data_IF_519467055037
#
_entry.id   IF_519467055037
#
_cell.length_a   1.000
_cell.length_b   1.000
_cell.length_c   1.000
_cell.angle_alpha   90.00
_cell.angle_beta   90.00
_cell.angle_gamma   90.00
#
_symmetry.space_group_name_H-M   'P 1'
#
loop_
_entity.id
_entity.type
_entity.pdbx_description
1 polymer ?
#
# COMPACT_ATOMS: atom_id res chain seq x y z
N UNK A 1 43.32 33.17 17.02
CA UNK A 1 44.58 31.86 18.01
C UNK A 1 43.50 30.93 18.53
N UNK A 2 43.39 29.82 18.05
CA UNK A 2 43.94 28.34 18.42
C UNK A 2 42.90 28.03 19.58
N UNK A 3 42.33 26.98 19.70
CA UNK A 3 41.61 26.20 20.52
C UNK A 3 40.95 25.18 20.11
N UNK A 4 41.41 24.41 19.60
CA UNK A 4 41.27 23.46 19.18
C UNK A 4 41.42 22.31 20.77
N UNK A 5 40.12 21.80 21.35
CA UNK A 5 39.67 20.74 22.36
C UNK A 5 39.44 19.63 22.08
N UNK A 6 40.78 18.79 21.94
CA UNK A 6 40.47 17.17 21.65
C UNK A 6 39.70 17.10 22.90
N UNK A 7 39.02 16.40 22.89
CA UNK A 7 38.31 15.64 24.20
C UNK A 7 37.95 14.14 23.92
N UNK A 8 39.20 13.42 23.67
CA UNK A 8 38.93 12.36 24.35
C UNK A 8 37.92 11.17 23.43
N UNK A 9 38.19 10.35 22.19
CA UNK A 9 37.26 9.53 21.80
C UNK A 9 37.96 8.54 22.71
N UNK A 10 37.70 8.14 23.39
CA UNK A 10 37.69 6.58 24.11
C UNK A 10 37.64 5.45 23.20
N UNK A 11 38.79 5.24 23.11
CA UNK A 11 39.42 3.85 22.15
C UNK A 11 39.08 2.74 22.83
N UNK A 12 37.67 1.95 22.17
CA UNK A 12 36.86 0.73 23.04
C UNK A 12 38.05 0.04 23.19
N UNK A 13 37.67 -0.57 24.19
CA UNK A 13 38.57 -1.60 25.12
C UNK A 13 37.64 -2.97 24.63
N UNK A 14 38.57 -4.32 24.49
CA UNK A 14 37.96 -5.21 23.74
C UNK A 14 36.82 -6.06 24.93
N UNK A 15 36.26 -5.27 26.12
CA UNK A 15 35.59 -5.73 27.24
C UNK A 15 34.43 -4.82 26.91
N UNK A 16 34.01 -3.69 26.30
CA UNK A 16 33.09 -2.53 25.87
C UNK A 16 32.21 -3.99 24.93
N UNK A 17 30.95 -4.04 25.01
CA UNK A 17 29.64 -5.11 24.52
C UNK A 17 29.62 -4.12 23.36
N UNK A 18 29.03 -4.62 22.18
CA UNK A 18 28.95 -4.35 21.07
C UNK A 18 27.43 -3.50 20.93
N UNK A 19 27.88 -1.63 20.53
CA UNK A 19 26.35 -0.77 20.02
C UNK A 19 25.50 -1.35 19.52
N UNK A 20 25.79 -2.75 19.01
CA UNK A 20 25.07 -3.37 18.05
C UNK A 20 23.74 -4.39 19.02
N UNK A 21 22.34 -4.61 19.50
CA UNK A 21 21.20 -4.71 19.31
C UNK A 21 21.44 -6.13 18.63
N UNK A 22 21.53 -7.60 18.89
CA UNK A 22 21.28 -8.37 18.19
C UNK A 22 19.43 -8.93 18.08
N UNK A 23 18.83 -8.19 16.96
CA UNK A 23 17.34 -8.57 16.95
C UNK A 23 17.60 -9.65 15.90
N UNK A 24 18.72 -10.20 15.11
CA UNK A 24 18.88 -11.39 14.63
C UNK A 24 19.37 -12.20 15.76
N UNK A 25 18.84 -13.22 15.97
CA UNK A 25 19.89 -13.68 17.14
C UNK A 25 21.09 -15.12 16.04
N UNK A 26 22.02 -15.18 16.84
CA UNK A 26 23.31 -15.84 16.21
C UNK A 26 22.87 -17.38 16.34
N UNK A 27 21.77 -17.64 14.94
CA UNK A 27 22.09 -19.02 14.41
C UNK A 27 22.63 -18.82 13.00
N UNK A 28 23.80 -18.55 12.75
CA UNK A 28 24.70 -18.77 11.69
C UNK A 28 25.83 -19.32 11.99
N UNK A 29 25.67 -20.21 12.77
CA UNK A 29 26.75 -21.71 12.95
C UNK A 29 27.40 -22.04 11.55
N UNK A 30 28.87 -21.43 11.70
CA UNK A 30 29.88 -21.33 11.13
C UNK A 30 29.84 -23.07 10.53
N UNK A 31 28.58 -23.47 9.62
CA UNK A 31 29.29 -24.57 8.29
C UNK A 31 30.66 -24.69 7.86
N UNK A 32 31.48 -24.75 7.96
CA UNK A 32 32.75 -24.61 7.16
C UNK A 32 32.64 -26.35 6.53
N UNK A 33 32.10 -25.97 5.33
CA UNK A 33 32.84 -27.40 4.36
C UNK A 33 31.90 -27.61 3.50
N UNK A 34 30.55 -27.04 2.97
CA UNK A 34 29.79 -27.21 2.15
C UNK A 34 30.18 -26.27 0.86
N UNK A 35 29.85 -26.70 -0.40
CA UNK A 35 29.85 -26.36 -1.41
C UNK A 35 28.74 -24.88 -1.74
N UNK A 36 29.08 -23.81 -1.32
CA UNK A 36 27.99 -22.87 -1.41
C UNK A 36 27.06 -22.53 -3.08
N UNK A 37 27.32 -23.19 -3.50
CA UNK A 37 27.04 -23.02 -5.05
C UNK A 37 25.76 -23.83 -5.23
N UNK A 38 25.99 -25.50 -4.48
CA UNK A 38 24.94 -26.28 -4.71
C UNK A 38 23.91 -25.82 -4.06
N UNK A 39 24.05 -25.55 -2.97
CA UNK A 39 23.06 -25.27 -1.68
C UNK A 39 21.83 -23.89 -2.48
N UNK A 40 22.58 -22.68 -2.83
CA UNK A 40 22.07 -22.01 -3.48
C UNK A 40 21.55 -21.86 -4.45
N UNK A 41 22.09 -22.68 -5.69
CA UNK A 41 21.26 -23.28 -6.68
C UNK A 41 19.87 -24.34 -6.71
N UNK A 42 20.06 -24.79 -5.59
CA UNK A 42 18.86 -26.07 -4.97
C UNK A 42 17.83 -25.38 -4.28
N UNK A 43 18.14 -24.15 -3.65
CA UNK A 43 17.50 -23.14 -2.99
C UNK A 43 16.42 -22.52 -3.92
N UNK A 44 17.64 -21.49 -5.00
CA UNK A 44 16.22 -21.26 -5.85
C UNK A 44 15.97 -21.73 -6.91
N UNK A 45 16.15 -23.44 -7.12
CA UNK A 45 15.31 -24.13 -8.24
C UNK A 45 14.40 -24.97 -7.17
N UNK A 46 14.56 -24.60 -5.92
CA UNK A 46 13.45 -24.94 -5.08
C UNK A 46 12.43 -23.89 -4.39
N UNK A 47 12.75 -22.60 -4.41
CA UNK A 47 11.87 -21.13 -5.06
C UNK A 47 11.12 -21.09 -6.44
N UNK A 48 12.10 -21.47 -7.21
CA UNK A 48 11.62 -21.20 -8.80
C UNK A 48 9.92 -22.53 -8.57
N UNK A 49 10.27 -23.49 -8.56
CA UNK A 49 9.27 -24.88 -8.57
C UNK A 49 8.30 -24.41 -6.96
N UNK A 50 8.53 -24.19 -5.88
CA UNK A 50 8.10 -23.70 -5.56
C UNK A 50 6.89 -22.23 -5.89
N UNK A 51 7.55 -21.51 -6.30
CA UNK A 51 7.14 -20.32 -6.95
C UNK A 51 6.06 -20.62 -8.25
N UNK A 52 6.02 -21.52 -9.00
CA UNK A 52 5.49 -22.01 -9.94
C UNK A 52 4.40 -22.95 -9.55
N UNK A 53 4.25 -23.42 -8.70
CA UNK A 53 3.42 -24.18 -7.53
C UNK A 53 2.42 -23.15 -6.73
N UNK A 54 2.93 -21.92 -6.52
CA UNK A 54 2.05 -20.93 -5.85
C UNK A 54 1.40 -20.12 -6.43
N UNK A 55 2.17 -20.27 -7.84
CA UNK A 55 1.39 -19.17 -9.14
C UNK A 55 -0.26 -19.92 -9.88
N UNK A 56 -0.26 -21.32 -9.59
CA UNK A 56 -1.15 -21.89 -10.24
C UNK A 56 -2.17 -22.09 -9.12
N UNK A 57 -1.84 -21.63 -7.73
CA UNK A 57 -2.82 -21.64 -6.69
C UNK A 57 -3.27 -20.04 -5.74
N UNK A 58 -3.46 -19.26 -6.86
CA UNK A 58 -3.96 -17.82 -6.57
C UNK A 58 -6.03 -18.27 -6.75
N UNK A 59 -5.88 -17.96 -5.92
CA UNK A 59 -6.89 -18.09 -5.02
C UNK A 59 -8.90 -17.60 -5.83
N UNK A 60 -8.15 -17.06 -6.83
CA UNK A 60 -9.03 -15.83 -7.47
C UNK A 60 -8.34 -16.16 -9.10
N UNK A 61 -8.97 -16.34 -9.97
CA UNK A 61 -8.43 -16.10 -11.21
C UNK A 61 -9.48 -15.24 -12.46
N UNK A 62 -10.13 -14.37 -12.44
CA UNK A 62 -11.29 -14.00 -12.71
C UNK A 62 -11.25 -12.24 -12.01
N UNK A 63 -11.22 -11.10 -12.48
CA UNK A 63 -11.31 -9.69 -12.04
C UNK A 63 -12.47 -9.11 -12.47
N UNK A 64 -12.86 -8.25 -11.77
CA UNK A 64 -14.18 -7.45 -12.37
C UNK A 64 -13.62 -6.56 -13.30
N UNK A 65 -12.44 -6.17 -13.60
CA UNK A 65 -11.48 -5.34 -14.41
C UNK A 65 -11.24 -5.90 -15.81
N UNK A 66 -11.70 -7.13 -15.86
CA UNK A 66 -11.14 -8.37 -16.60
C UNK A 66 -12.47 -8.43 -17.40
N UNK A 67 -13.92 -8.34 -17.03
CA UNK A 67 -15.07 -8.98 -17.25
C UNK A 67 -15.81 -7.65 -17.56
N UNK A 68 -15.55 -6.47 -17.24
CA UNK A 68 -15.77 -5.25 -17.51
C UNK A 68 -14.70 -4.65 -19.34
N UNK A 69 -13.96 -4.95 -19.11
CA UNK A 69 -13.23 -5.19 -20.73
C UNK A 69 -13.59 -5.67 -21.59
N UNK A 70 -14.75 -6.84 -21.54
CA UNK A 70 -14.85 -7.65 -22.46
C UNK A 70 -14.40 -8.71 -22.65
N UNK A 71 -13.59 -9.37 -21.73
CA UNK A 71 -12.72 -10.48 -21.96
C UNK A 71 -13.70 -12.16 -21.71
N UNK A 72 -14.53 -11.62 -21.31
CA UNK A 72 -15.14 -13.00 -20.77
C UNK A 72 -16.72 -12.74 -21.64
N UNK A 73 -17.03 -12.56 -22.54
CA UNK A 73 -18.10 -11.99 -22.94
C UNK A 73 -18.84 -13.51 -23.78
N UNK A 74 -19.93 -13.47 -23.22
CA UNK A 74 -20.69 -15.05 -23.25
C UNK A 74 -19.78 -16.78 -22.70
N UNK A 75 -19.29 -16.04 -22.07
CA UNK A 75 -18.24 -17.23 -21.06
C UNK A 75 -18.71 -17.37 -19.57
N UNK A 76 -19.11 -18.84 -19.23
CA UNK A 76 -19.38 -19.22 -17.55
C UNK A 76 -18.00 -18.86 -16.67
N UNK A 77 -18.54 -17.40 -15.70
CA UNK A 77 -16.87 -17.50 -15.07
C UNK A 77 -17.51 -17.61 -13.51
N UNK A 78 -16.44 -17.77 -12.43
CA UNK A 78 -16.47 -17.71 -11.15
C UNK A 78 -16.23 -16.65 -10.74
N UNK A 79 -17.38 -15.91 -10.06
CA UNK A 79 -16.92 -14.43 -9.25
C UNK A 79 -16.62 -14.85 -8.27
N UNK A 80 -15.58 -14.00 -7.19
CA UNK A 80 -15.18 -13.72 -6.10
C UNK A 80 -15.68 -12.44 -5.35
N UNK A 81 -15.90 -11.95 -4.54
CA UNK A 81 -16.13 -10.66 -3.93
C UNK A 81 -17.22 -10.79 -2.69
N UNK A 82 -17.58 -9.14 -2.79
CA UNK A 82 -18.18 -8.38 -1.59
C UNK A 82 -19.23 -7.82 -2.46
N UNK A 83 -20.78 -8.16 -1.26
CA UNK A 83 -21.76 -7.53 -1.23
C UNK A 83 -21.38 -5.89 -1.49
N UNK A 84 -21.73 -5.32 -2.51
CA UNK A 84 -21.53 -3.70 -1.96
C UNK A 84 -23.01 -3.11 -2.28
N UNK A 85 -24.16 -3.47 -3.01
CA UNK A 85 -25.48 -3.31 -2.91
C UNK A 85 -26.53 -4.31 -2.96
N UNK A 86 -27.79 -4.54 -2.74
CA UNK A 86 -28.31 -5.47 -3.06
C UNK A 86 -29.71 -5.08 -2.57
N UNK A 87 -30.18 -5.50 -3.98
CA UNK A 87 -32.02 -4.72 -4.37
C UNK A 87 -32.68 -5.85 -5.27
N UNK A 88 -33.72 -5.37 -5.38
CA UNK A 88 -35.07 -6.40 -6.05
C UNK A 88 -36.17 -7.00 -5.21
N UNK A 89 -36.66 -7.79 -6.12
CA UNK A 89 -37.93 -8.66 -5.31
C UNK A 89 -38.17 -9.90 -4.72
N UNK A 90 -38.72 -10.87 -4.39
CA UNK A 90 -38.61 -12.01 -4.51
C UNK A 90 -38.62 -13.00 -5.00
N UNK A 91 -38.47 -12.52 -6.71
CA UNK A 91 -38.43 -13.40 -7.71
C UNK A 91 -36.98 -13.30 -8.37
N UNK A 92 -36.60 -12.00 -8.08
CA UNK A 92 -35.45 -11.46 -8.89
C UNK A 92 -34.36 -10.31 -8.03
N UNK A 93 -33.17 -10.71 -8.02
CA UNK A 93 -32.26 -9.84 -7.26
C UNK A 93 -31.22 -9.26 -8.10
N UNK A 94 -30.80 -8.10 -7.85
CA UNK A 94 -29.96 -7.25 -8.60
C UNK A 94 -28.96 -7.26 -7.25
N UNK A 95 -27.98 -7.49 -7.41
CA UNK A 95 -26.83 -7.34 -6.73
C UNK A 95 -25.32 -7.21 -7.41
N UNK A 96 -24.88 -6.09 -6.64
CA UNK A 96 -23.66 -5.44 -7.54
C UNK A 96 -23.07 -5.86 -6.39
N UNK A 97 -21.26 -6.74 -7.17
CA UNK A 97 -20.15 -7.42 -6.34
C UNK A 97 -19.66 -6.97 -6.51
N UNK A 98 -18.49 -6.29 -5.87
CA UNK A 98 -17.04 -5.41 -5.47
C UNK A 98 -15.95 -6.68 -5.42
N UNK A 99 -15.18 -6.56 -6.09
CA UNK A 99 -13.90 -6.51 -5.58
C UNK A 99 -12.50 -5.78 -5.91
N UNK A 100 -11.54 -5.54 -5.86
CA UNK A 100 -10.42 -4.54 -5.62
C UNK A 100 -10.12 -4.01 -7.21
N UNK A 101 -10.79 -4.07 -7.80
CA UNK A 101 -10.96 -3.51 -9.47
C UNK A 101 -11.79 -3.42 -9.97
N UNK A 102 -12.92 -3.41 -9.34
CA UNK A 102 -14.26 -2.60 -9.85
C UNK A 102 -15.83 -3.15 -9.25
N UNK A 103 -17.03 -2.92 -9.59
CA UNK A 103 -18.22 -3.53 -9.22
C UNK A 103 -18.79 -4.16 -10.60
N UNK A 104 -19.53 -5.49 -10.41
CA UNK A 104 -20.35 -5.22 -11.31
C UNK A 104 -21.91 -5.98 -10.59
N UNK A 105 -22.98 -5.58 -11.32
CA UNK A 105 -24.11 -6.39 -11.80
C UNK A 105 -24.08 -7.40 -12.10
N UNK A 106 -24.61 -8.24 -10.69
CA UNK A 106 -25.35 -9.96 -10.98
C UNK A 106 -26.16 -10.46 -10.64
N UNK A 107 -27.28 -10.50 -11.89
CA UNK A 107 -28.81 -10.52 -11.56
C UNK A 107 -29.10 -12.49 -11.35
N UNK A 108 -29.86 -12.20 -9.87
CA UNK A 108 -29.99 -13.53 -9.20
C UNK A 108 -31.47 -13.85 -9.62
N UNK A 109 -31.96 -14.91 -10.32
CA UNK A 109 -33.29 -15.55 -10.67
C UNK A 109 -33.48 -16.39 -9.88
N UNK A 110 -34.96 -16.74 -9.25
CA UNK A 110 -35.13 -17.57 -8.14
C UNK A 110 -35.65 -18.93 -8.67
N UNK A 111 -35.97 -18.88 -10.34
CA UNK A 111 -36.41 -19.85 -10.87
C UNK A 111 -35.10 -20.81 -11.17
N UNK A 112 -34.11 -19.79 -11.44
CA UNK A 112 -32.38 -20.53 -11.60
C UNK A 112 -31.74 -21.05 -10.23
N UNK A 113 -31.78 -20.34 -9.73
CA UNK A 113 -30.97 -20.57 -8.32
C UNK A 113 -31.71 -21.38 -7.24
N UNK A 114 -33.13 -21.97 -6.95
CA UNK A 114 -33.93 -22.31 -6.46
C UNK A 114 -34.26 -21.68 -4.86
N UNK A 115 -35.50 -21.98 -3.99
CA UNK A 115 -35.17 -21.15 -2.87
C UNK A 115 -34.19 -20.58 -1.92
N UNK A 116 -33.72 -21.92 -1.56
CA UNK A 116 -32.62 -21.94 -0.63
C UNK A 116 -31.49 -20.95 -0.92
N UNK A 117 -30.95 -20.86 -1.89
CA UNK A 117 -29.74 -20.12 -2.11
C UNK A 117 -30.45 -18.52 -2.49
N UNK A 118 -31.22 -18.78 -3.22
CA UNK A 118 -32.17 -16.93 -3.43
C UNK A 118 -32.53 -16.48 -2.53
N UNK A 119 -32.86 -17.24 -0.89
CA UNK A 119 -33.20 -16.32 0.17
C UNK A 119 -32.07 -16.36 0.84
N UNK A 120 -31.07 -17.44 0.73
CA UNK A 120 -29.42 -17.26 1.87
C UNK A 120 -29.09 -15.53 0.95
N UNK A 121 -28.99 -15.02 -0.54
CA UNK A 121 -28.67 -13.86 -1.14
C UNK A 121 -29.72 -12.68 -0.74
N UNK A 122 -30.42 -13.29 -0.93
CA UNK A 122 -31.55 -11.97 -0.31
C UNK A 122 -31.43 -11.61 1.09
N UNK A 123 -31.21 -12.11 2.40
CA UNK A 123 -30.67 -12.29 3.53
C UNK A 123 -29.60 -11.36 3.72
N UNK A 124 -28.71 -11.84 2.97
CA UNK A 124 -27.07 -11.60 2.92
C UNK A 124 -27.09 -9.48 2.43
N UNK A 125 -26.27 -9.24 3.98
CA UNK A 125 -26.21 -7.51 3.84
C UNK A 125 -25.19 -7.46 2.88
N UNK A 126 -24.77 -6.22 2.80
CA UNK A 126 -23.68 -4.90 2.35
C UNK A 126 -22.44 -5.83 3.26
N UNK A 127 -21.25 -5.68 2.32
CA UNK A 127 -20.01 -6.56 2.96
C UNK A 127 -19.86 -8.05 3.14
N UNK A 128 -20.83 -8.64 3.18
CA UNK A 128 -20.77 -9.98 3.10
C UNK A 128 -20.10 -10.85 2.35
N UNK A 129 -19.09 -11.97 2.02
CA UNK A 129 -18.46 -12.46 0.84
C UNK A 129 -19.21 -13.80 0.17
N UNK A 130 -19.09 -13.52 -1.02
CA UNK A 130 -19.53 -14.34 -2.10
C UNK A 130 -18.90 -15.36 -3.12
N UNK A 131 -19.36 -16.04 -3.73
CA UNK A 131 -18.50 -16.62 -4.60
C UNK A 131 -20.31 -17.05 -5.76
N UNK A 132 -20.19 -16.25 -7.14
CA UNK A 132 -20.83 -16.40 -7.75
C UNK A 132 -20.37 -17.07 -8.83
N UNK A 133 -21.50 -18.16 -9.35
CA UNK A 133 -21.36 -18.69 -11.03
C UNK A 133 -22.11 -18.11 -12.08
N UNK A 134 -21.83 -17.93 -13.16
CA UNK A 134 -22.67 -17.37 -14.37
C UNK A 134 -22.33 -16.84 -15.28
N UNK A 135 -22.75 -16.73 -16.36
CA UNK A 135 -22.55 -16.36 -17.60
C UNK A 135 -22.76 -14.65 -17.86
N UNK A 136 -21.50 -14.14 -18.31
CA UNK A 136 -21.32 -12.74 -18.11
C UNK A 136 -22.14 -12.30 -20.00
N UNK A 137 -22.78 -11.54 -19.38
CA UNK A 137 -23.28 -10.59 -20.80
C UNK A 137 -23.30 -9.35 -21.12
N UNK A 138 -22.73 -8.71 -22.11
CA UNK A 138 -23.08 -7.12 -22.30
C UNK A 138 -23.94 -6.43 -22.18
N UNK A 139 -23.87 -5.27 -21.88
CA UNK A 139 -25.34 -4.57 -21.32
C UNK A 139 -25.31 -3.62 -22.31
N UNK A 140 -26.71 -2.54 -22.31
CA UNK A 140 -26.44 -0.82 -22.57
C UNK A 140 -26.83 -0.40 -21.39
N UNK A 141 -26.40 -1.01 -20.20
CA UNK A 141 -26.09 -0.20 -19.13
C UNK A 141 -24.86 0.35 -18.78
N UNK A 142 -25.01 1.35 -17.84
CA UNK A 142 -24.09 2.42 -17.63
C UNK A 142 -22.36 1.05 -17.00
N UNK A 143 -22.64 0.20 -16.75
CA UNK A 143 -21.45 -0.80 -16.54
C UNK A 143 -21.06 -1.54 -17.73
N UNK A 144 -21.73 -1.38 -19.09
CA UNK A 144 -21.20 -2.24 -19.89
C UNK A 144 -21.87 -3.76 -20.02
N UNK A 145 -21.31 -4.59 -19.18
CA UNK A 145 -21.76 -5.92 -18.97
C UNK A 145 -22.20 -5.98 -17.29
N UNK A 146 -23.47 -7.19 -17.15
CA UNK A 146 -23.74 -8.30 -16.05
C UNK A 146 -23.43 -9.65 -15.94
N UNK A 147 -23.03 -10.00 -14.51
CA UNK A 147 -22.87 -11.46 -14.29
C UNK A 147 -24.58 -12.07 -14.67
N UNK A 148 -25.16 -13.09 -15.20
CA UNK A 148 -26.26 -14.02 -14.76
C UNK A 148 -25.97 -15.24 -14.25
N UNK A 149 -26.40 -15.08 -12.81
CA UNK A 149 -26.01 -15.87 -11.68
C UNK A 149 -26.93 -17.16 -12.10
N UNK A 150 -26.17 -18.68 -12.61
CA UNK A 150 -26.62 -20.00 -12.25
C UNK A 150 -26.40 -20.51 -11.35
N UNK A 151 -25.48 -20.18 -10.05
CA UNK A 151 -25.15 -20.87 -8.93
C UNK A 151 -24.43 -20.08 -7.81
N UNK A 152 -23.98 -20.62 -6.84
CA UNK A 152 -22.87 -20.28 -5.79
C UNK A 152 -23.21 -20.20 -4.80
N UNK A 153 -22.16 -19.21 -3.78
CA UNK A 153 -22.32 -19.60 -1.79
C UNK A 153 -22.38 -18.46 -1.01
N UNK A 154 -22.79 -18.56 -0.14
CA UNK A 154 -22.47 -17.50 0.73
C UNK A 154 -21.28 -17.29 1.55
N UNK A 155 -20.07 -17.19 1.27
CA UNK A 155 -18.97 -17.47 2.13
C UNK A 155 -18.66 -17.28 3.31
N UNK A 156 -19.23 -15.88 3.45
CA UNK A 156 -19.45 -15.08 5.22
C UNK A 156 -20.18 -14.05 5.08
N UNK A 157 -21.46 -14.48 5.93
CA UNK A 157 -22.70 -13.17 6.00
C UNK A 157 -21.96 -12.42 7.02
N UNK A 158 -22.61 -10.59 7.25
CA UNK A 158 -22.54 -9.93 8.29
C UNK A 158 -23.20 -10.48 9.19
N UNK A 159 -23.10 -10.30 10.41
CA UNK A 159 -24.43 -10.30 11.33
C UNK A 159 -25.39 -9.00 11.80
N UNK A 160 -26.76 -9.39 11.45
CA UNK A 160 -28.01 -8.95 10.87
C UNK A 160 -27.88 -7.77 12.41
N UNK A 161 -27.65 -8.11 13.62
CA UNK A 161 -27.16 -7.39 15.01
C UNK A 161 -26.18 -6.27 14.81
N UNK A 162 -24.99 -6.31 14.03
CA UNK A 162 -24.04 -5.45 13.65
C UNK A 162 -23.41 -5.41 12.12
N UNK A 163 -24.84 -4.80 11.40
CA UNK A 163 -24.73 -4.21 9.88
C UNK A 163 -23.27 -3.28 9.63
N UNK A 164 -22.87 -3.81 8.39
CA UNK A 164 -21.46 -2.34 8.16
C UNK A 164 -22.16 -1.19 7.84
N UNK A 165 -21.56 0.01 8.83
CA UNK A 165 -21.81 1.06 9.61
C UNK A 165 -21.56 2.21 8.90
N UNK A 166 -20.76 2.14 7.62
CA UNK A 166 -20.67 3.20 6.82
C UNK A 166 -21.25 3.12 5.31
N UNK A 167 -21.82 3.86 5.38
CA UNK A 167 -23.12 4.32 4.20
C UNK A 167 -22.43 5.35 3.69
N UNK A 168 -22.89 5.17 2.27
CA UNK A 168 -22.59 6.45 1.51
C UNK A 168 -22.94 7.71 1.64
N UNK A 169 -23.85 8.24 2.58
CA UNK A 169 -24.45 9.59 3.51
C UNK A 169 -22.74 9.89 4.46
N UNK A 170 -22.65 8.90 5.04
CA UNK A 170 -21.46 8.99 6.44
C UNK A 170 -20.06 9.56 5.31
N UNK A 171 -19.71 9.04 4.05
CA UNK A 171 -18.85 9.15 2.87
C UNK A 171 -19.00 10.59 2.61
N UNK A 172 -19.85 10.97 2.22
CA UNK A 172 -20.18 12.43 1.40
C UNK A 172 -20.34 13.62 2.89
N UNK A 173 -20.70 13.36 3.69
CA UNK A 173 -20.58 14.05 5.14
C UNK A 173 -19.05 14.28 5.68
N UNK A 174 -17.94 13.27 5.02
CA UNK A 174 -16.38 13.36 5.32
C UNK A 174 -15.90 14.48 5.58
N UNK A 175 -16.19 15.30 4.96
CA UNK A 175 -15.75 16.92 4.19
C UNK A 175 -15.84 18.14 5.73
N UNK A 176 -16.80 17.21 6.29
CA UNK A 176 -17.29 17.99 7.84
C UNK A 176 -17.48 17.37 8.90
N UNK A 177 -18.12 16.38 8.84
CA UNK A 177 -18.90 16.03 10.27
C UNK A 177 -18.30 14.50 10.64
N UNK A 178 -18.29 14.03 10.20
CA UNK A 178 -17.79 12.19 10.75
C UNK A 178 -16.63 11.87 10.30
N UNK A 179 -15.30 12.68 10.44
CA UNK A 179 -14.28 12.18 10.24
C UNK A 179 -13.93 11.54 11.28
N UNK A 180 -14.13 12.16 12.80
CA UNK A 180 -13.52 11.38 13.22
C UNK A 180 -14.58 9.66 13.84
N UNK A 181 -15.31 9.37 13.83
CA UNK A 181 -16.30 8.48 13.09
C UNK A 181 -15.41 7.30 12.12
N UNK A 182 -14.95 8.05 11.09
CA UNK A 182 -14.43 7.27 10.28
C UNK A 182 -12.76 6.97 10.04
N UNK A 183 -12.21 7.69 10.76
CA UNK A 183 -11.03 7.24 11.37
C UNK A 183 -11.26 6.49 12.84
N UNK A 184 -12.29 6.03 13.72
CA UNK A 184 -12.04 5.20 14.78
C UNK A 184 -12.52 3.88 14.01
N UNK A 185 -13.64 3.68 13.13
CA UNK A 185 -13.78 2.99 11.91
C UNK A 185 -12.72 2.40 10.56
N UNK A 186 -11.77 3.00 10.94
CA UNK A 186 -11.01 3.02 10.20
C UNK A 186 -10.40 1.75 9.18
N UNK A 187 -11.01 0.46 9.85
CA UNK A 187 -10.68 -0.89 9.63
C UNK A 187 -11.77 -1.29 8.45
N UNK A 188 -12.84 -0.74 8.42
CA UNK A 188 -14.10 -0.22 7.76
C UNK A 188 -14.12 0.81 6.77
N UNK A 189 -13.48 1.56 6.97
CA UNK A 189 -13.58 2.46 6.03
C UNK A 189 -12.48 2.76 4.85
N UNK A 190 -11.35 1.74 5.38
CA UNK A 190 -10.54 1.34 3.89
C UNK A 190 -11.10 0.54 2.94
N UNK A 191 -12.53 0.31 3.35
CA UNK A 191 -13.21 -1.19 1.87
C UNK A 191 -13.94 0.00 1.20
N UNK A 192 -13.84 1.28 1.84
CA UNK A 192 -14.69 2.51 0.45
C UNK A 192 -13.98 2.77 -0.62
N UNK A 193 -14.93 2.63 -1.85
CA UNK A 193 -14.05 3.00 -2.81
C UNK A 193 -12.84 4.29 -3.03
N UNK A 194 -12.99 5.40 -2.61
CA UNK A 194 -12.46 6.43 -2.39
C UNK A 194 -11.70 6.11 -1.42
N UNK A 195 -10.93 5.24 -0.42
CA UNK A 195 -9.91 4.98 0.21
C UNK A 195 -9.04 3.77 -0.85
N UNK A 196 -9.64 3.33 -1.15
CA UNK A 196 -9.32 1.87 -2.17
C UNK A 196 -8.55 2.98 -3.33
N UNK A 197 -9.15 3.54 -3.69
CA UNK A 197 -8.53 4.57 -4.99
C UNK A 197 -7.56 5.66 -4.38
N UNK A 198 -7.71 6.31 -3.48
CA UNK A 198 -6.06 6.94 -2.42
C UNK A 198 -4.99 5.75 -2.18
N UNK A 199 -5.47 4.84 -1.84
CA UNK A 199 -4.30 3.65 -1.36
C UNK A 199 -3.74 3.33 -3.01
N UNK A 200 -4.33 2.49 -3.72
CA UNK A 200 -3.84 2.54 -5.22
C UNK A 200 -3.23 3.58 -5.78
N UNK A 201 -3.58 5.09 -5.88
CA UNK A 201 -2.49 6.04 -5.99
C UNK A 201 -1.37 6.08 -4.85
N UNK A 202 -1.57 5.89 -3.60
CA UNK A 202 -0.31 6.04 -2.82
C UNK A 202 0.69 4.91 -3.21
N UNK A 203 -0.27 3.57 -3.71
CA UNK A 203 0.72 2.65 -3.84
C UNK A 203 2.25 2.59 -5.22
N UNK A 204 1.07 3.61 -6.07
CA UNK A 204 1.80 3.80 -7.71
C UNK A 204 2.90 4.74 -7.49
N UNK A 205 2.64 6.27 -6.14
CA UNK A 205 3.80 7.41 -5.66
C UNK A 205 5.13 6.31 -5.36
N UNK A 206 4.77 5.48 -4.15
CA UNK A 206 5.78 4.45 -3.50
C UNK A 206 6.95 4.05 -5.02
N UNK A 207 5.83 3.27 -5.97
CA UNK A 207 6.59 2.58 -6.91
C UNK A 207 7.66 3.39 -8.13
N UNK A 208 6.92 4.58 -8.07
CA UNK A 208 7.73 5.63 -9.08
C UNK A 208 9.13 6.37 -8.02
N UNK A 209 8.83 6.40 -7.13
CA UNK A 209 10.17 6.94 -6.00
C UNK A 209 10.84 5.59 -6.26
N UNK A 210 10.56 4.72 -5.98
CA UNK A 210 11.43 3.41 -6.07
C UNK A 210 11.93 2.90 -7.42
N UNK A 211 11.18 3.34 -8.75
CA UNK A 211 11.95 3.43 -10.20
C UNK A 211 12.98 4.17 -10.35
N UNK A 212 12.37 5.65 -10.15
CA UNK A 212 12.97 7.15 -10.34
C UNK A 212 15.06 6.43 -9.77
N UNK A 213 14.61 6.23 -8.46
CA UNK A 213 16.19 6.15 -7.89
C UNK A 213 16.60 5.59 -8.51
N UNK A 214 16.38 3.90 -8.24
CA UNK A 214 16.67 2.91 -8.80
C UNK A 214 17.33 3.01 -10.63
N UNK A 215 16.38 3.63 -11.52
CA UNK A 215 17.25 3.46 -12.88
C UNK A 215 18.18 5.02 -12.88
N UNK A 216 18.37 5.68 -11.38
CA UNK A 216 19.93 6.46 -11.70
C UNK A 216 20.72 5.35 -10.75
N UNK A 217 20.75 4.37 -10.65
CA UNK A 217 22.04 3.75 -9.60
C UNK A 217 21.91 4.02 -8.44
N UNK A 218 20.73 4.91 -8.01
CA UNK A 218 20.66 4.92 -6.28
C UNK A 218 20.55 3.61 -5.55
N UNK A 219 21.07 3.31 -4.33
CA UNK A 219 21.00 2.38 -3.35
C UNK A 219 19.94 2.98 -2.81
N UNK A 220 18.99 1.97 -2.61
CA UNK A 220 18.13 1.92 -1.17
C UNK A 220 18.98 1.37 0.18
N UNK A 221 19.06 1.84 1.07
CA UNK A 221 19.49 1.32 1.91
C UNK A 221 18.36 1.99 3.76
N UNK A 222 18.24 1.32 4.67
CA UNK A 222 17.20 1.46 5.53
C UNK A 222 18.06 1.78 6.75
N UNK A 223 17.87 2.68 7.29
CA UNK A 223 18.34 3.07 9.10
C UNK A 223 16.96 2.42 10.23
N UNK A 224 17.46 2.12 11.43
CA UNK A 224 16.87 2.00 12.40
C UNK A 224 15.83 2.89 12.59
N UNK A 225 14.59 2.68 13.07
CA UNK A 225 13.67 3.65 14.07
C UNK A 225 13.78 4.31 15.22
N UNK A 226 14.72 3.61 15.72
CA UNK A 226 14.89 3.58 17.48
C UNK A 226 16.36 4.10 17.08
N UNK A 227 16.05 5.51 17.47
CA UNK A 227 17.79 6.16 17.28
C UNK A 227 18.08 6.71 18.73
N UNK A 228 19.64 7.05 18.97
CA UNK A 228 20.23 7.63 20.90
C UNK A 228 19.83 8.88 20.63
N UNK A 229 19.23 10.14 20.14
CA UNK A 229 19.77 11.21 19.55
C UNK A 229 18.80 11.56 18.02
N UNK A 230 18.94 12.94 18.70
CA UNK A 230 17.84 13.72 17.26
C UNK A 230 19.06 14.15 16.36
N UNK A 231 18.37 14.42 14.94
CA UNK A 231 18.84 14.88 13.88
C UNK A 231 18.82 16.16 13.71
N UNK A 232 17.66 17.01 13.52
CA UNK A 232 17.33 18.45 14.16
C UNK A 232 16.31 18.48 15.38
N UNK A 233 17.20 19.98 16.19
CA UNK A 233 16.04 20.00 17.24
C UNK A 233 15.59 18.94 18.34
N UNK A 234 16.15 18.53 19.19
CA UNK A 234 15.66 18.07 20.10
C UNK A 234 14.47 17.88 21.16
N UNK A 235 13.65 18.93 21.17
CA UNK A 235 12.39 19.54 21.50
C UNK A 235 10.93 18.57 20.68
N UNK A 236 11.24 17.84 19.68
CA UNK A 236 10.05 17.31 18.91
C UNK A 236 10.28 15.77 18.45
N UNK A 237 11.33 15.47 19.39
CA UNK A 237 11.60 13.64 19.15
C UNK A 237 10.30 13.27 20.39
N UNK A 238 9.96 11.98 19.83
CA UNK A 238 9.21 10.82 20.66
C UNK A 238 9.68 10.25 21.47
N UNK A 239 9.89 10.24 22.75
CA UNK A 239 10.43 9.60 23.53
C UNK A 239 10.39 8.07 24.15
N UNK A 240 11.10 7.14 23.18
CA UNK A 240 10.61 5.99 24.03
C UNK A 240 11.39 5.18 25.11
N UNK A 241 10.57 4.41 26.23
CA UNK A 241 11.41 3.91 26.99
C UNK A 241 12.42 2.35 26.31
N UNK A 242 13.19 2.21 26.46
CA UNK A 242 13.57 1.09 25.60
C UNK A 242 15.10 0.31 26.89
N UNK A 243 14.56 -0.81 27.03
CA UNK A 243 15.35 -1.30 28.01
C UNK A 243 16.19 -1.01 29.02
N UNK A 244 15.40 0.10 30.36
CA UNK A 244 16.13 0.78 31.05
C UNK A 244 16.95 1.90 30.44
N UNK A 245 16.88 2.64 29.14
CA UNK A 245 17.56 3.38 28.70
C UNK A 245 16.35 3.93 27.71
N UNK A 246 16.81 5.41 27.33
CA UNK A 246 16.43 6.23 26.70
C UNK A 246 16.17 6.17 24.97
N UNK A 247 15.05 5.89 24.24
CA UNK A 247 15.77 5.56 22.67
C UNK A 247 14.57 6.64 22.31
N UNK A 248 14.64 7.19 20.94
CA UNK A 248 13.41 8.28 19.98
C UNK A 248 13.48 7.31 18.73
N UNK A 249 12.19 8.21 18.17
CA UNK A 249 11.62 7.57 16.65
C UNK A 249 12.30 8.75 16.56
N UNK A 250 12.76 8.03 14.95
CA UNK A 250 13.78 8.88 13.92
C UNK A 250 12.95 10.12 13.35
N UNK A 251 13.73 11.31 13.09
CA UNK A 251 12.92 12.67 12.43
C UNK A 251 13.45 12.51 10.77
N UNK A 252 14.69 11.28 10.90
CA UNK A 252 15.06 11.70 9.40
C UNK A 252 16.55 10.53 9.46
N UNK A 253 16.33 9.98 8.48
CA UNK A 253 17.44 9.02 8.01
C UNK A 253 18.73 9.34 7.72
N UNK A 254 18.94 10.78 7.49
CA UNK A 254 20.23 11.76 7.38
C UNK A 254 21.41 11.07 7.47
N UNK A 255 21.30 10.48 8.74
CA UNK A 255 23.02 10.59 9.64
C UNK A 255 23.49 9.17 9.71
N UNK A 256 22.21 8.45 9.51
CA UNK A 256 22.64 6.89 8.75
C UNK A 256 23.32 6.96 7.37
N UNK A 257 22.68 7.38 6.62
CA UNK A 257 22.86 8.22 5.19
C UNK A 257 24.14 8.77 5.14
N UNK A 258 24.80 9.51 6.11
CA UNK A 258 26.13 10.26 5.69
C UNK A 258 27.21 9.17 5.82
N UNK A 259 26.87 8.67 7.31
CA UNK A 259 27.51 7.51 7.54
C UNK A 259 28.25 6.41 6.98
N UNK A 260 26.68 5.91 5.31
CA UNK A 260 27.50 4.81 4.71
C UNK A 260 27.83 5.64 3.39
N UNK A 261 27.68 6.79 3.06
CA UNK A 261 27.59 7.67 1.87
C UNK A 261 29.30 7.05 1.46
N UNK A 262 30.37 7.13 2.51
CA UNK A 262 31.58 6.82 1.64
C UNK A 262 31.79 5.73 1.25
N UNK A 263 30.69 4.68 1.47
CA UNK A 263 30.78 3.28 1.19
C UNK A 263 29.96 3.34 -0.35
N UNK A 264 28.76 3.87 -0.47
CA UNK A 264 27.49 3.40 -1.42
C UNK A 264 27.37 4.49 -2.42
N UNK A 265 27.97 6.24 -1.80
CA UNK A 265 27.95 7.09 -2.96
C UNK A 265 26.43 7.67 -3.31
N UNK A 266 25.99 7.12 -3.59
CA UNK A 266 23.90 7.24 -4.56
C UNK A 266 23.29 6.69 -3.16
N UNK A 267 22.51 7.70 -2.30
CA UNK A 267 22.35 6.25 -1.39
C UNK A 267 20.58 6.90 -1.66
N UNK A 268 19.33 6.82 -1.17
CA UNK A 268 18.00 6.47 -1.14
C UNK A 268 17.14 5.69 0.08
N UNK A 269 15.92 6.10 0.61
CA UNK A 269 14.97 5.50 0.99
C UNK A 269 13.83 6.16 1.03
N UNK A 270 12.55 5.22 1.45
CA UNK A 270 11.42 5.54 1.71
C UNK A 270 10.91 4.94 2.74
N UNK A 271 10.78 5.43 3.94
CA UNK A 271 11.03 5.09 5.70
C UNK A 271 9.96 6.37 6.32
N UNK A 272 9.55 5.62 7.11
CA UNK A 272 8.70 6.63 8.30
C UNK A 272 9.44 7.54 9.36
N UNK A 273 8.87 8.53 9.15
CA UNK A 273 10.00 9.51 10.00
C UNK A 273 8.55 10.03 10.99
N UNK A 274 9.48 10.22 12.31
CA UNK A 274 8.39 11.23 13.38
C UNK A 274 8.95 12.56 14.04
N UNK A 275 7.86 13.07 14.14
CA UNK A 275 8.16 14.84 14.28
C UNK A 275 7.01 14.84 15.86
N UNK A 276 7.45 14.95 16.88
CA UNK A 276 6.45 15.18 18.35
C UNK A 276 6.18 16.82 18.44
N UNK A 277 5.72 17.74 17.04
CA UNK A 277 5.47 19.14 16.57
C UNK A 277 3.68 19.23 17.19
N UNK A 278 3.40 19.95 18.14
CA UNK A 278 2.22 20.08 18.40
C UNK A 278 1.69 21.44 17.51
N UNK A 279 1.19 20.87 16.70
CA UNK A 279 0.92 21.49 15.27
C UNK A 279 -0.53 21.21 15.02
N UNK A 280 -1.65 22.17 14.62
CA UNK A 280 -2.72 22.13 14.52
C UNK A 280 -3.02 22.35 12.74
N UNK A 281 -2.01 22.42 12.28
CA UNK A 281 -2.51 22.49 10.62
C UNK A 281 -2.62 21.27 10.23
N UNK A 282 -3.45 21.17 8.66
CA UNK A 282 -3.78 19.92 7.78
C UNK A 282 -2.66 19.44 7.38
N UNK A 283 -1.56 19.95 7.33
CA UNK A 283 -0.56 19.82 6.18
C UNK A 283 1.22 18.79 7.39
N UNK A 284 0.69 19.02 8.82
CA UNK A 284 1.43 18.33 9.65
C UNK A 284 1.48 17.19 10.48
N UNK A 285 1.69 16.23 10.34
CA UNK A 285 1.48 15.09 10.50
C UNK A 285 2.58 14.76 11.84
N UNK A 286 2.12 13.61 12.35
CA UNK A 286 3.70 13.50 13.87
C UNK A 286 4.15 12.22 13.14
N UNK A 287 3.53 11.44 11.57
CA UNK A 287 4.18 10.09 11.95
C UNK A 287 3.54 10.80 10.01
N UNK A 288 4.98 10.50 8.87
CA UNK A 288 4.72 10.93 7.35
C UNK A 288 5.62 9.72 7.01
N UNK A 289 5.90 8.90 6.21
CA UNK A 289 6.53 8.34 5.06
C UNK A 289 7.53 9.59 4.34
N UNK A 290 8.67 9.78 4.63
CA UNK A 290 9.61 10.36 4.13
C UNK A 290 10.37 9.58 2.85
N UNK A 291 10.41 10.26 1.81
CA UNK A 291 11.48 9.64 0.42
C UNK A 291 12.82 11.00 0.72
N UNK A 292 13.72 10.34 1.13
CA UNK A 292 15.01 11.37 1.17
C UNK A 292 16.16 10.43 0.37
N UNK A 293 16.95 11.16 -0.05
CA UNK A 293 18.16 11.10 -0.70
C UNK A 293 19.82 11.57 -0.28
N UNK A 294 20.61 10.86 -0.70
CA UNK A 294 21.93 11.69 -0.38
C UNK A 294 22.77 11.05 -1.43
N UNK A 295 23.47 12.14 -2.05
CA UNK A 295 24.82 12.04 -3.22
C UNK A 295 25.81 12.36 -2.08
N UNK A 296 27.48 11.77 -2.84
CA UNK A 296 28.35 12.86 -2.65
C UNK A 296 28.74 13.11 -3.90
N UNK A 297 29.75 13.94 -3.84
CA UNK A 297 30.57 14.57 -4.81
C UNK A 297 29.27 15.93 -5.33
N UNK A 298 28.12 15.70 -5.15
CA UNK A 298 26.88 17.09 -6.09
C UNK A 298 27.03 18.27 -5.09
N UNK A 299 26.52 18.76 -6.47
CA UNK A 299 26.58 20.45 -5.96
C UNK A 299 24.92 20.45 -5.98
N UNK A 300 24.52 21.41 -4.66
CA UNK A 300 23.04 21.90 -4.36
C UNK A 300 22.35 21.82 -5.71
N UNK A 301 23.03 22.42 -6.59
CA UNK A 301 22.13 22.50 -8.35
C UNK A 301 21.58 21.04 -8.49
N UNK A 302 22.35 19.96 -8.69
CA UNK A 302 22.35 19.23 -8.89
C UNK A 302 21.41 17.99 -8.36
N UNK A 303 21.43 18.71 -6.64
CA UNK A 303 20.20 17.85 -5.91
C UNK A 303 18.68 18.78 -6.06
N UNK A 304 19.17 19.63 -6.43
CA UNK A 304 17.86 20.40 -7.06
C UNK A 304 17.11 19.94 -8.03
N UNK A 305 18.44 19.22 -8.94
CA UNK A 305 17.41 18.43 -10.68
C UNK A 305 16.97 17.40 -10.66
N UNK A 306 17.46 16.65 -8.82
CA UNK A 306 17.05 15.04 -8.79
C UNK A 306 15.66 15.59 -7.86
N UNK A 307 15.22 16.52 -7.20
CA UNK A 307 14.17 16.57 -6.69
C UNK A 307 12.92 17.01 -7.31
N UNK A 308 13.53 17.71 -9.02
CA UNK A 308 12.38 18.45 -9.95
C UNK A 308 12.05 16.98 -10.09
N UNK A 309 13.34 15.84 -10.80
CA UNK A 309 12.80 14.64 -11.75
C UNK A 309 11.96 13.79 -11.21
N UNK A 310 12.55 13.83 -9.79
CA UNK A 310 11.55 12.69 -8.99
C UNK A 310 9.83 13.44 -9.23
N UNK A 311 9.31 14.76 -8.81
CA UNK A 311 8.54 15.41 -8.94
C UNK A 311 7.75 14.59 -10.40
N UNK A 312 8.44 14.98 -11.07
CA UNK A 312 7.86 14.88 -12.92
C UNK A 312 7.65 13.40 -13.14
N UNK A 313 8.86 12.40 -12.47
CA UNK A 313 8.40 11.14 -13.10
C UNK A 313 7.01 10.47 -12.30
N UNK A 314 7.28 10.87 -11.20
CA UNK A 314 5.85 10.33 -9.74
C UNK A 314 4.50 10.89 -10.97
N UNK A 315 4.79 12.40 -11.12
CA UNK A 315 3.55 13.22 -12.11
C UNK A 315 3.19 11.93 -13.16
N UNK A 316 4.00 12.22 -14.27
CA UNK A 316 4.06 10.96 -15.08
C UNK A 316 3.06 9.82 -15.14
N UNK A 317 4.40 8.89 -14.08
CA UNK A 317 3.39 7.73 -13.84
C UNK A 317 2.47 7.80 -13.51
N UNK A 318 2.08 8.54 -12.42
CA UNK A 318 0.33 8.86 -11.73
C UNK A 318 -0.61 8.85 -12.89
N UNK A 319 0.05 9.80 -13.86
CA UNK A 319 -1.01 9.97 -15.58
C UNK A 319 -1.26 8.80 -16.07
N UNK A 320 -0.19 7.98 -16.43
CA UNK A 320 -0.23 6.87 -17.08
C UNK A 320 -1.37 5.34 -16.16
N UNK A 321 -0.49 5.20 -15.23
CA UNK A 321 -1.15 4.51 -14.24
C UNK A 321 -2.72 4.52 -13.59
N UNK A 322 -3.15 5.94 -13.60
CA UNK A 322 -3.98 5.89 -12.67
C UNK A 322 -4.85 7.54 -12.56
N UNK A 323 -4.66 7.42 -14.07
CA UNK A 323 -5.78 8.55 -14.45
C UNK A 323 -7.35 8.65 -14.19
N UNK A 324 -8.01 7.14 -14.32
CA UNK A 324 -9.18 7.18 -13.73
C UNK A 324 -9.59 7.32 -12.64
N UNK A 325 -8.38 6.50 -11.42
CA UNK A 325 -8.64 7.18 -10.03
C UNK A 325 -8.24 8.21 -9.96
N UNK A 326 -7.54 9.28 -10.41
CA UNK A 326 -7.42 10.48 -10.33
C UNK A 326 -8.56 11.52 -10.77
N UNK A 327 -9.54 11.05 -12.27
CA UNK A 327 -10.34 11.84 -12.18
C UNK A 327 -11.57 11.14 -11.46
N UNK A 328 -11.75 10.02 -10.92
CA UNK A 328 -12.59 9.72 -10.07
C UNK A 328 -13.13 10.47 -8.39
N UNK A 329 -11.72 10.83 -8.16
CA UNK A 329 -11.60 11.56 -7.00
C UNK A 329 -11.37 13.11 -7.94
N UNK A 330 -12.20 14.01 -8.30
CA UNK A 330 -12.26 14.96 -8.64
C UNK A 330 -10.93 15.89 -8.73
N UNK A 331 -9.83 14.95 -9.71
CA UNK A 331 -8.25 15.63 -9.78
C UNK A 331 -8.44 16.43 -11.37
N UNK A 332 -7.66 17.14 -11.49
CA UNK A 332 -7.62 18.12 -12.46
C UNK A 332 -5.81 17.50 -13.27
N UNK A 333 -6.58 16.60 -14.16
CA UNK A 333 -5.01 15.99 -15.03
C UNK A 333 -4.73 17.12 -15.78
N UNK A 334 -5.19 18.00 -16.08
CA UNK A 334 -4.41 18.48 -16.87
C UNK A 334 -3.20 19.67 -15.79
N UNK A 335 -3.58 19.72 -14.30
CA UNK A 335 -2.70 20.55 -13.96
C UNK A 335 -1.53 19.29 -13.30
N UNK A 336 -1.76 18.35 -13.29
CA UNK A 336 -0.92 16.96 -13.01
C UNK A 336 0.01 16.69 -14.33
N UNK A 337 -0.31 17.06 -15.70
CA UNK A 337 0.50 17.13 -16.75
C UNK A 337 1.55 17.98 -16.69
N UNK A 338 1.03 19.50 -16.46
CA UNK A 338 2.04 20.79 -16.19
C UNK A 338 2.90 20.20 -15.51
N UNK A 339 3.19 19.35 -14.22
CA UNK A 339 3.89 18.97 -13.01
C UNK A 339 4.99 18.05 -14.29
N UNK A 340 4.22 17.11 -15.11
CA UNK A 340 5.02 16.49 -15.75
C UNK A 340 5.93 16.85 -17.15
N UNK A 341 5.67 17.89 -17.48
CA UNK A 341 5.94 18.41 -18.32
C UNK A 341 7.04 19.76 -18.40
N UNK A 342 6.52 20.79 -17.28
CA UNK A 342 7.52 21.95 -17.13
C UNK A 342 9.03 21.51 -16.27
N UNK A 343 10.16 22.52 -16.96
CA UNK A 343 10.87 21.98 -16.39
C UNK A 343 10.98 23.23 -14.86
N UNK A 344 11.48 22.88 -13.67
CA UNK A 344 11.48 24.59 -12.84
C UNK A 344 12.64 25.02 -13.23
#
# INVERSE_FOLDING_TARGET
>A
STGLLTRGSRVRTPSDPPLSSPIFGDEFGLISGFNTNYLMLTLICQCLHAQSRWLTQMSKDIWISDILAGKYDGSEVELKGWIYRSRGSNKIRFIVVRDSTGNIQCVAKRDVLGDVFFDELKSSLIESSVILKGLVQPTDREHGHELQVSSGEVVGSVNPERPFPITESAMAEADGGETEFLLDNRHLYLRTSRMTTMLKIRSSVFGAVHSYFRDLDFIEYQAPNFVAGAVEGGSTLFEVPYFGRKAYLTQSWQLYAEAAMPALERLYTIAPSFRAEKSRTRRHLTEFWHAEMEIAWASNNEVMKHGEGLVRHIAGTLLEERSDELSSLGRDLNLISQYADTPY
#
